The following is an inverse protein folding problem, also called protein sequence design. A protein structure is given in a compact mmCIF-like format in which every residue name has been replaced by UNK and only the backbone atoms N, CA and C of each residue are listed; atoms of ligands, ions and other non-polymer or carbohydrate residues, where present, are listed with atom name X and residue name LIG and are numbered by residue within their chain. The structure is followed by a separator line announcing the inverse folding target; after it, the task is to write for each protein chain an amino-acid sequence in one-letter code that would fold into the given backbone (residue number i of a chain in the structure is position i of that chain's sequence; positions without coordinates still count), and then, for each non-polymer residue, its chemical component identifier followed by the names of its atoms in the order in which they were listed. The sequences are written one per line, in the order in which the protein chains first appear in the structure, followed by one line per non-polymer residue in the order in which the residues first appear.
data_IF_973903168666
#
_entry.id   IF_973903168666
#
_cell.length_a   1.000
_cell.length_b   1.000
_cell.length_c   1.000
_cell.angle_alpha   90.00
_cell.angle_beta   90.00
_cell.angle_gamma   90.00
#
_symmetry.space_group_name_H-M   'P 1'
#
loop_
_entity.id
_entity.type
_entity.pdbx_description
1 polymer ?
#
# COMPACT_ATOMS: atom_id res chain seq x y z
N UNK A 1 -5.86 -14.47 24.96
CA UNK A 1 -4.98 -13.23 25.03
C UNK A 1 -5.24 -12.36 23.47
N UNK A 2 -5.29 -10.63 24.20
CA UNK A 2 -5.48 -9.99 23.55
C UNK A 2 -4.32 -10.05 21.93
N UNK A 3 -4.56 -9.34 20.81
CA UNK A 3 -3.87 -9.10 19.13
C UNK A 3 -4.37 -7.54 19.19
N UNK A 4 -2.47 -7.56 19.19
CA UNK A 4 -2.18 -6.10 18.24
C UNK A 4 -1.75 -6.38 17.09
N UNK A 5 -2.83 -5.31 16.11
CA UNK A 5 -2.05 -5.19 15.12
C UNK A 5 -1.03 -4.21 14.68
N UNK A 6 0.55 -4.74 14.08
CA UNK A 6 1.22 -3.70 13.65
C UNK A 6 1.70 -3.48 11.94
N UNK A 7 1.90 -2.26 11.93
CA UNK A 7 2.20 -2.23 10.21
C UNK A 7 3.29 -1.22 10.26
N UNK A 8 3.88 -1.27 9.03
CA UNK A 8 4.49 -0.37 8.75
C UNK A 8 4.25 1.09 8.10
N UNK A 9 4.61 2.35 7.65
CA UNK A 9 3.74 3.29 7.39
C UNK A 9 3.52 3.60 6.12
N UNK A 10 3.52 2.68 5.04
CA UNK A 10 3.42 2.31 3.97
C UNK A 10 1.92 1.73 3.73
N UNK A 11 1.28 1.26 4.58
CA UNK A 11 0.21 0.88 5.00
C UNK A 11 -0.60 1.74 4.89
N UNK A 12 -1.35 2.38 3.40
CA UNK A 12 -2.25 3.43 3.58
C UNK A 12 -3.79 2.60 3.76
N UNK A 13 -4.42 3.22 4.76
CA UNK A 13 -5.38 2.54 5.67
C UNK A 13 -6.55 3.75 6.41
N UNK A 14 -7.84 3.38 5.80
CA UNK A 14 -8.75 4.49 6.41
C UNK A 14 -8.77 4.69 7.72
N UNK A 15 -9.01 6.08 7.86
CA UNK A 15 -8.99 6.76 9.52
C UNK A 15 -9.18 5.65 10.90
N UNK A 16 -10.66 4.85 10.28
CA UNK A 16 -11.36 3.82 11.26
C UNK A 16 -9.82 2.79 11.76
N UNK A 17 -9.28 2.32 10.80
CA UNK A 17 -8.54 0.92 10.19
C UNK A 17 -6.90 1.73 11.14
N UNK A 18 -6.78 3.15 10.74
CA UNK A 18 -5.49 3.54 11.18
C UNK A 18 -5.67 4.11 12.88
N UNK A 19 -6.50 4.26 13.28
CA UNK A 19 -6.38 4.67 14.65
C UNK A 19 -6.75 2.91 15.53
N UNK A 20 -6.89 1.65 15.30
CA UNK A 20 -6.86 0.51 15.52
C UNK A 20 -5.43 -0.14 15.58
N UNK A 21 -4.29 0.33 14.71
CA UNK A 21 -3.26 0.01 14.44
C UNK A 21 -2.01 0.64 15.23
N UNK A 22 -0.68 -0.19 16.09
CA UNK A 22 0.76 0.54 15.80
C UNK A 22 1.05 0.49 14.45
N UNK A 23 1.66 1.72 14.22
CA UNK A 23 2.56 2.04 13.54
C UNK A 23 3.80 1.98 13.22
N UNK A 24 5.42 1.29 12.61
CA UNK A 24 6.35 1.91 12.74
C UNK A 24 6.62 2.32 11.11
N UNK A 25 7.28 3.68 11.62
CA UNK A 25 7.31 4.62 10.62
C UNK A 25 8.61 4.57 9.92
N UNK A 26 8.35 4.61 8.19
CA UNK A 26 9.72 4.85 7.06
C UNK A 26 10.23 5.95 6.93
N UNK A 27 11.53 6.27 6.73
CA UNK A 27 12.06 7.80 6.46
C UNK A 27 12.00 7.95 5.15
N UNK A 28 11.64 9.64 5.01
CA UNK A 28 11.67 9.66 3.50
C UNK A 28 12.83 10.89 3.65
N UNK A 29 13.39 11.25 2.70
CA UNK A 29 14.63 12.00 2.50
C UNK A 29 14.33 13.02 1.71
N UNK A 30 14.12 14.41 1.33
CA UNK A 30 14.81 15.43 0.25
C UNK A 30 16.01 16.05 0.92
N UNK A 31 17.10 15.23 -0.06
CA UNK A 31 18.33 15.79 -0.20
C UNK A 31 18.77 15.48 1.01
N UNK A 32 18.81 16.42 2.07
CA UNK A 32 19.44 16.60 3.61
C UNK A 32 18.64 16.16 4.43
N UNK A 33 17.34 17.06 4.11
CA UNK A 33 16.23 16.93 5.35
C UNK A 33 15.63 15.59 5.38
N UNK A 34 15.63 15.24 6.41
CA UNK A 34 14.97 13.97 6.72
C UNK A 34 13.59 13.81 7.83
N UNK A 35 13.00 13.53 7.11
CA UNK A 35 11.24 13.33 7.68
C UNK A 35 10.90 11.90 8.17
N UNK A 36 9.85 11.67 8.86
CA UNK A 36 9.68 10.31 9.65
C UNK A 36 7.81 10.19 9.05
N UNK A 37 7.44 9.26 8.29
CA UNK A 37 6.31 9.41 7.67
C UNK A 37 5.35 9.22 8.77
N UNK A 38 4.57 9.78 8.17
CA UNK A 38 2.75 10.45 9.19
C UNK A 38 3.49 10.59 10.99
N UNK A 39 4.60 11.23 10.90
CA UNK A 39 5.10 11.44 12.25
C UNK A 39 5.67 13.24 12.09
N UNK A 40 6.68 13.28 11.15
CA UNK A 40 6.96 14.70 10.68
C UNK A 40 6.61 15.27 9.95
N UNK A 41 6.11 14.35 8.52
CA UNK A 41 5.65 14.93 7.52
C UNK A 41 4.15 14.41 7.04
N UNK A 42 2.90 14.95 6.81
CA UNK A 42 1.94 14.30 6.75
C UNK A 42 1.71 14.78 4.78
N UNK A 43 0.66 13.48 4.66
CA UNK A 43 0.60 13.21 3.08
C UNK A 43 0.59 15.09 2.37
N UNK A 44 -0.08 15.60 2.84
CA UNK A 44 -0.44 17.15 1.50
C UNK A 44 0.39 17.64 1.98
N UNK A 45 1.18 17.81 3.04
CA UNK A 45 3.03 18.24 3.43
C UNK A 45 3.77 18.14 2.08
N UNK A 46 4.14 16.58 2.25
CA UNK A 46 4.22 15.39 1.49
C UNK A 46 4.67 15.93 0.12
N UNK A 47 3.19 16.09 -0.21
CA UNK A 47 2.90 15.94 -1.70
C UNK A 47 3.13 17.63 -2.56
N UNK A 48 2.28 18.54 -1.78
CA UNK A 48 2.90 19.81 -1.78
C UNK A 48 4.71 20.08 -2.15
N UNK A 49 5.37 19.18 -0.95
CA UNK A 49 6.41 19.72 -1.54
C UNK A 49 7.40 19.00 -2.17
N UNK A 50 6.82 17.52 -2.76
CA UNK A 50 7.23 17.06 -3.90
C UNK A 50 7.16 17.85 -4.82
N UNK A 51 5.87 18.35 -5.30
CA UNK A 51 5.32 19.29 -6.53
C UNK A 51 6.08 20.72 -6.91
N UNK A 52 6.57 20.85 -5.49
CA UNK A 52 7.41 22.15 -5.88
C UNK A 52 9.35 21.91 -5.47
N UNK A 53 9.71 21.13 -5.12
CA UNK A 53 11.09 20.35 -5.45
C UNK A 53 11.61 19.95 -6.62
N UNK A 54 12.62 20.40 -6.72
CA UNK A 54 13.87 20.12 -8.05
C UNK A 54 14.46 18.91 -7.33
N UNK A 55 14.42 18.58 -6.31
CA UNK A 55 14.99 17.40 -5.59
C UNK A 55 14.16 16.17 -5.34
N UNK A 56 13.81 14.84 -5.72
CA UNK A 56 13.12 13.87 -6.41
C UNK A 56 13.43 13.36 -4.59
N UNK A 57 12.50 13.23 -3.64
CA UNK A 57 13.01 12.53 -2.90
C UNK A 57 13.46 10.50 -2.88
N UNK A 58 14.21 10.24 -1.59
CA UNK A 58 14.35 8.97 -1.70
C UNK A 58 13.82 8.17 0.18
N UNK A 59 14.16 6.83 -0.09
CA UNK A 59 13.36 6.83 1.23
C UNK A 59 14.28 5.26 1.81
N UNK A 60 14.05 5.40 3.16
CA UNK A 60 14.75 4.33 4.15
C UNK A 60 13.77 3.77 4.79
N UNK A 61 14.10 2.46 5.04
CA UNK A 61 13.19 1.19 5.61
C UNK A 61 13.12 1.39 6.57
N UNK A 62 11.81 0.81 7.84
CA UNK A 62 12.32 0.96 8.94
C UNK A 62 13.19 0.23 9.78
N UNK A 63 13.94 0.32 10.51
CA UNK A 63 14.76 0.05 11.52
C UNK A 63 14.59 -1.20 11.95
N UNK A 64 15.33 -2.59 12.67
CA UNK A 64 14.43 -3.16 13.69
C UNK A 64 14.17 -2.84 15.11
N UNK A 65 15.24 -2.03 15.46
CA UNK A 65 15.39 -1.09 16.48
C UNK A 65 13.40 -0.63 16.49
N UNK A 66 13.02 0.24 15.41
CA UNK A 66 11.60 0.48 15.71
C UNK A 66 10.65 -0.24 16.03
N UNK A 67 10.55 -1.47 15.14
CA UNK A 67 9.61 -2.63 15.69
C UNK A 67 10.14 -3.26 16.57
N UNK A 68 11.53 -3.00 17.34
CA UNK A 68 11.54 -3.43 19.23
C UNK A 68 10.87 -3.01 19.90
N UNK A 69 10.80 -1.42 20.08
CA UNK A 69 10.12 -0.40 20.75
C UNK A 69 8.42 -0.89 20.39
N UNK A 70 8.22 -1.56 19.84
CA UNK A 70 6.81 -1.50 19.19
C UNK A 70 6.39 -3.24 20.40
N UNK A 71 7.01 -3.84 19.82
CA UNK A 71 7.39 -5.09 19.77
C UNK A 71 7.24 -5.22 22.00
N UNK A 72 8.31 -4.59 22.21
CA UNK A 72 8.58 -4.19 23.85
C UNK A 72 6.95 -4.09 24.62
N UNK A 73 5.98 -3.28 24.10
CA UNK A 73 4.78 -2.45 24.59
C UNK A 73 4.02 -4.09 23.92
N UNK A 74 4.04 -4.74 22.94
CA UNK A 74 3.36 -5.98 23.40
C UNK A 74 3.80 -6.99 24.25
N UNK A 75 4.70 -6.87 24.94
CA UNK A 75 5.45 -8.24 25.74
C UNK A 75 4.61 -7.75 27.11
N UNK A 76 5.15 -6.30 27.13
CA UNK A 76 4.40 -5.41 28.70
C UNK A 76 3.53 -5.83 28.95
N UNK A 77 2.25 -5.49 27.52
CA UNK A 77 0.80 -5.90 27.83
C UNK A 77 0.41 -7.12 28.09
N UNK A 78 1.76 -8.27 27.94
CA UNK A 78 0.97 -9.93 27.57
C UNK A 78 0.11 -10.08 26.42
N UNK A 79 0.47 -9.74 25.57
CA UNK A 79 -0.37 -9.13 24.63
C UNK A 79 0.18 -9.89 23.25
N UNK A 80 -0.51 -10.82 22.09
CA UNK A 80 0.17 -10.84 21.07
C UNK A 80 0.41 -10.29 19.84
N UNK A 81 0.76 -10.09 18.73
CA UNK A 81 0.92 -9.30 18.02
C UNK A 81 1.13 -10.43 16.14
N UNK A 82 0.07 -9.36 15.73
CA UNK A 82 0.21 -9.86 13.88
C UNK A 82 1.06 -8.58 13.19
N UNK A 83 2.05 -8.67 12.82
CA UNK A 83 3.15 -7.53 12.10
C UNK A 83 2.86 -7.54 10.37
N UNK A 84 2.48 -6.73 9.85
CA UNK A 84 2.04 -6.77 8.62
C UNK A 84 2.85 -5.55 7.83
N UNK A 85 3.75 -6.25 6.87
CA UNK A 85 4.65 -5.18 6.07
C UNK A 85 4.43 -5.10 4.86
N UNK A 86 5.03 -4.10 4.42
CA UNK A 86 4.97 -3.73 2.93
C UNK A 86 5.70 -4.76 2.32
N UNK A 87 5.33 -5.32 0.83
CA UNK A 87 6.46 -6.34 0.29
C UNK A 87 8.21 -6.34 0.46
N UNK A 88 8.71 -7.69 1.31
CA UNK A 88 9.69 -7.87 0.89
C UNK A 88 10.68 -7.34 -0.43
N UNK A 89 10.34 -7.95 -1.73
CA UNK A 89 10.97 -7.21 -2.51
C UNK A 89 11.15 -5.39 -3.00
N UNK A 90 10.03 -5.04 -1.95
CA UNK A 90 10.26 -3.32 -2.35
C UNK A 90 10.87 -2.53 -0.71
N UNK A 91 10.93 -3.63 0.00
CA UNK A 91 12.22 -3.26 1.04
C UNK A 91 12.63 -3.83 1.76
N UNK A 92 13.76 -3.89 2.89
CA UNK A 92 14.05 -4.59 3.63
C UNK A 92 13.50 -4.17 4.75
N UNK A 93 12.08 -3.74 5.20
CA UNK A 93 11.53 -3.17 6.36
C UNK A 93 10.77 -4.90 6.88
N UNK A 94 10.67 -6.06 5.65
CA UNK A 94 10.36 -7.39 6.04
C UNK A 94 10.63 -7.65 7.07
N UNK A 95 12.43 -7.84 6.74
CA UNK A 95 13.53 -8.63 6.88
C UNK A 95 14.41 -7.68 8.71
N UNK A 96 13.99 -6.12 8.09
CA UNK A 96 14.33 -5.79 10.02
C UNK A 96 13.15 -6.20 10.63
N UNK A 97 11.55 -6.54 10.38
CA UNK A 97 11.05 -6.75 11.36
C UNK A 97 11.06 -8.09 11.93
N UNK A 98 11.67 -9.10 10.71
CA UNK A 98 11.60 -10.19 11.40
C UNK A 98 12.91 -10.49 12.25
N UNK A 99 14.22 -9.76 12.06
CA UNK A 99 15.35 -9.74 12.68
C UNK A 99 15.05 -9.35 14.30
N UNK A 100 13.75 -8.53 14.68
CA UNK A 100 13.13 -8.04 15.94
C UNK A 100 12.60 -8.99 16.45
N UNK A 101 12.04 -9.73 15.99
CA UNK A 101 10.86 -10.53 16.14
C UNK A 101 11.37 -12.27 16.61
N UNK A 102 12.68 -12.54 16.45
CA UNK A 102 13.71 -13.25 16.81
C UNK A 102 13.35 -13.87 18.25
N UNK A 103 13.50 -12.74 19.02
CA UNK A 103 13.34 -13.03 20.63
C UNK A 103 11.94 -12.53 21.45
N UNK A 104 10.88 -13.14 20.26
CA UNK A 104 9.56 -12.60 20.65
C UNK A 104 8.20 -14.18 20.43
N UNK A 105 8.16 -14.73 21.32
CA UNK A 105 6.97 -16.08 21.06
C UNK A 105 5.95 -15.64 20.83
N UNK A 106 5.31 -14.74 20.92
CA UNK A 106 3.59 -14.41 20.38
C UNK A 106 3.80 -13.12 19.04
N UNK A 107 4.92 -12.84 18.40
CA UNK A 107 4.74 -11.75 17.13
C UNK A 107 5.32 -12.62 15.91
N UNK A 108 3.59 -12.43 15.21
CA UNK A 108 4.08 -13.05 13.85
C UNK A 108 4.30 -12.03 12.68
N UNK A 109 5.19 -12.36 12.14
CA UNK A 109 5.70 -11.65 10.82
C UNK A 109 5.10 -11.80 9.65
N UNK A 110 4.16 -11.07 9.06
CA UNK A 110 3.35 -11.30 7.84
C UNK A 110 4.12 -11.01 6.39
N UNK A 111 5.02 -10.93 5.42
CA UNK A 111 5.13 -10.45 4.52
C UNK A 111 3.91 -9.94 3.52
N UNK A 112 3.50 -8.75 3.83
CA UNK A 112 2.22 -8.12 2.71
C UNK A 112 2.20 -8.77 1.49
N UNK A 113 3.35 -8.97 0.58
CA UNK A 113 3.23 -9.06 -0.48
C UNK A 113 3.42 -7.63 -1.73
N UNK A 114 2.86 -6.89 -0.83
CA UNK A 114 2.13 -5.16 -1.50
C UNK A 114 2.51 -4.83 -0.82
N UNK A 115 1.89 -3.17 -1.45
CA UNK A 115 2.40 -2.11 -0.47
C UNK A 115 0.81 -1.19 -0.65
N UNK A 116 0.96 -0.01 -0.30
CA UNK A 116 -0.33 1.01 -0.01
C UNK A 116 -1.94 0.25 0.09
N UNK A 117 -2.77 0.57 -0.38
CA UNK A 117 -4.10 -0.09 -0.30
C UNK A 117 -3.97 -1.73 -0.35
N UNK A 118 -2.78 -2.67 -1.17
CA UNK A 118 -3.06 -3.65 -0.94
C UNK A 118 -2.58 -3.83 -0.04
N UNK A 119 -1.64 -3.83 1.09
CA UNK A 119 -1.61 -3.87 2.58
C UNK A 119 -2.48 -3.67 3.72
N UNK A 120 -3.01 -2.29 2.91
CA UNK A 120 -4.55 -1.82 3.95
C UNK A 120 -5.65 -2.80 3.85
N UNK A 121 -5.83 -2.85 2.62
CA UNK A 121 -7.06 -4.56 2.66
C UNK A 121 -6.64 -5.69 3.05
N UNK A 122 -5.11 -6.17 3.18
CA UNK A 122 -4.95 -7.48 4.34
C UNK A 122 -4.92 -7.24 5.66
N UNK A 123 -4.60 -5.75 6.14
CA UNK A 123 -5.04 -4.84 7.58
C UNK A 123 -6.14 -5.60 7.86
N UNK A 124 -6.90 -4.90 7.08
CA UNK A 124 -8.60 -5.08 7.34
C UNK A 124 -9.10 -6.48 7.07
N UNK A 125 -8.82 -7.43 6.62
CA UNK A 125 -8.97 -8.91 6.59
C UNK A 125 -8.28 -9.52 8.12
N UNK A 126 -7.29 -9.03 8.28
CA UNK A 126 -6.89 -9.29 9.68
C UNK A 126 -7.50 -9.33 10.82
N UNK A 127 -7.92 -7.42 10.91
CA UNK A 127 -8.86 -7.13 11.81
C UNK A 127 -10.71 -8.26 11.78
N UNK A 128 -10.82 -8.24 10.69
CA UNK A 128 -12.03 -9.39 10.58
C UNK A 128 -11.82 -10.51 11.28
N UNK A 129 -10.35 -11.36 10.97
CA UNK A 129 -10.62 -12.51 11.43
C UNK A 129 -10.64 -12.53 12.83
N UNK A 130 -9.79 -11.76 13.65
CA UNK A 130 -9.50 -11.40 15.09
C UNK A 130 -11.17 -10.87 15.54
N UNK A 131 -11.78 -10.26 15.07
CA UNK A 131 -13.16 -10.09 15.43
C UNK A 131 -13.99 -11.41 15.38
N UNK A 132 -13.95 -12.19 14.84
CA UNK A 132 -14.28 -13.59 14.69
C UNK A 132 -13.79 -14.80 15.34
N UNK A 133 -12.53 -13.79 16.47
CA UNK A 133 -12.33 -14.97 17.60
C UNK A 133 -10.68 -15.71 16.86
N UNK A 134 -10.27 -15.10 16.16
CA UNK A 134 -9.35 -16.66 15.74
C UNK A 134 -7.85 -15.77 16.31
N UNK A 135 -6.98 -16.93 17.12
CA UNK A 135 -5.72 -15.82 17.49
C UNK A 135 -4.33 -15.34 16.60
N UNK A 136 -3.73 -14.85 17.36
CA UNK A 136 -2.39 -14.02 15.99
C UNK A 136 -2.36 -14.90 15.24
N UNK A 137 -1.64 -16.07 15.85
CA UNK A 137 -0.75 -17.29 14.91
C UNK A 137 -2.43 -17.26 13.93
N UNK A 138 -3.47 -18.12 14.26
CA UNK A 138 -4.09 -18.29 13.28
C UNK A 138 -4.51 -17.39 12.10
N UNK A 139 -4.71 -16.00 12.58
CA UNK A 139 -4.88 -14.50 11.61
C UNK A 139 -3.65 -15.30 10.65
N UNK A 140 -2.37 -14.93 11.59
CA UNK A 140 -1.24 -14.74 10.40
C UNK A 140 -1.12 -15.96 9.20
N UNK A 141 -1.51 -17.20 9.77
CA UNK A 141 -1.78 -18.48 9.32
C UNK A 141 -2.94 -17.98 7.96
N UNK A 142 -3.82 -17.31 8.09
CA UNK A 142 -4.89 -16.59 7.08
C UNK A 142 -4.54 -16.05 5.86
N UNK A 143 -3.42 -15.29 6.37
CA UNK A 143 -3.41 -13.92 5.70
C UNK A 143 -2.39 -14.55 4.67
N UNK A 144 -1.30 -14.93 4.80
CA UNK A 144 -0.35 -16.13 3.97
C UNK A 144 -1.13 -16.87 3.04
N UNK A 145 -1.99 -17.15 3.00
CA UNK A 145 -3.26 -17.38 2.22
C UNK A 145 -3.65 -17.25 1.48
N UNK A 146 -4.69 -15.56 2.36
CA UNK A 146 -5.58 -14.49 1.52
C UNK A 146 -4.62 -13.24 0.93
N UNK A 147 -3.04 -13.25 1.17
CA UNK A 147 -2.59 -12.13 0.26
C UNK A 147 -2.23 -12.49 -1.52
N UNK A 148 -2.19 -14.08 -1.71
CA UNK A 148 -2.01 -14.62 -2.57
C UNK A 148 -3.33 -14.13 -3.77
N UNK A 149 -4.14 -13.57 -3.14
CA UNK A 149 -5.74 -13.10 -3.68
C UNK A 149 -5.91 -11.71 -3.74
N UNK A 150 -4.81 -11.11 -3.03
CA UNK A 150 -4.55 -9.24 -3.58
C UNK A 150 -4.18 -9.35 -5.21
N UNK A 151 -4.83 -8.24 -5.43
CA UNK A 151 -4.61 -7.40 -6.53
C UNK A 151 -4.61 -6.24 -6.59
N UNK A 152 -3.58 -5.76 -6.84
CA UNK A 152 -3.38 -4.11 -6.90
C UNK A 152 -3.48 -3.55 -7.92
N UNK A 153 -3.98 -2.58 -9.02
CA UNK A 153 -3.88 -2.36 -10.15
C UNK A 153 -4.07 -0.86 -10.10
N UNK A 154 -3.12 -0.09 -11.09
CA UNK A 154 -3.04 1.29 -10.20
C UNK A 154 -2.65 2.41 -12.01
N UNK A 155 -3.06 3.12 -12.32
CA UNK A 155 -2.81 4.29 -13.13
C UNK A 155 -2.31 5.36 -12.91
N UNK A 156 -0.84 5.69 -13.24
CA UNK A 156 -0.13 6.72 -12.58
C UNK A 156 0.12 7.42 -13.83
N UNK A 157 1.01 8.83 -14.12
CA UNK A 157 1.15 9.45 -14.49
C UNK A 157 2.44 9.29 -15.30
N UNK A 158 3.28 8.78 -14.90
CA UNK A 158 4.71 8.61 -15.17
C UNK A 158 5.07 7.07 -15.00
N UNK A 159 6.34 7.15 -15.23
CA UNK A 159 7.32 6.13 -14.46
C UNK A 159 8.59 6.17 -14.09
N UNK A 160 8.57 7.60 -14.34
CA UNK A 160 9.82 8.00 -13.85
C UNK A 160 10.24 8.14 -12.27
N UNK A 161 9.25 8.13 -11.63
CA UNK A 161 9.49 8.44 -10.37
C UNK A 161 9.87 6.57 -9.85
N UNK A 162 9.14 5.50 -10.38
CA UNK A 162 9.45 4.03 -10.08
C UNK A 162 10.52 3.86 -10.65
N UNK A 163 11.47 4.30 -11.83
CA UNK A 163 11.80 4.28 -12.57
C UNK A 163 13.45 4.85 -11.83
N UNK A 164 13.46 5.90 -11.24
CA UNK A 164 14.32 6.54 -10.74
C UNK A 164 14.48 6.20 -8.80
N UNK A 165 13.40 5.43 -7.90
CA UNK A 165 13.57 4.89 -6.86
C UNK A 165 13.57 3.43 -7.18
N UNK A 166 14.18 2.83 -8.33
CA UNK A 166 14.34 1.74 -8.53
C UNK A 166 13.96 0.44 -8.32
N UNK A 167 12.36 1.04 -7.94
CA UNK A 167 11.28 -0.53 -7.62
C UNK A 167 10.31 -0.93 -8.92
N UNK A 168 10.89 -0.48 -10.00
CA UNK A 168 10.81 -0.99 -11.21
C UNK A 168 11.56 -2.12 -11.72
N UNK A 169 11.10 -3.09 -12.39
CA UNK A 169 11.76 -4.11 -12.87
C UNK A 169 12.50 -3.20 -14.35
N UNK A 170 14.10 -3.55 -14.61
CA UNK A 170 14.74 -3.21 -15.77
C UNK A 170 13.94 -3.64 -17.28
N UNK A 171 12.95 -4.86 -17.17
CA UNK A 171 11.99 -5.43 -18.34
C UNK A 171 10.93 -4.12 -18.53
N UNK A 172 10.63 -3.52 -17.69
CA UNK A 172 9.52 -2.28 -17.70
C UNK A 172 10.06 -0.67 -18.10
N UNK A 173 11.59 -0.88 -18.24
CA UNK A 173 12.24 0.06 -18.99
C UNK A 173 11.82 0.55 -20.06
N UNK A 174 11.18 1.91 -19.75
CA UNK A 174 9.98 2.76 -20.77
C UNK A 174 10.87 3.30 -21.34
N UNK A 175 10.92 3.43 -22.80
CA UNK A 175 11.59 4.40 -23.80
C UNK A 175 10.36 5.61 -23.65
N UNK A 176 11.13 6.54 -22.75
CA UNK A 176 10.42 8.05 -22.43
C UNK A 176 9.77 8.36 -23.51
N UNK A 177 9.14 9.95 -23.23
CA UNK A 177 8.76 10.82 -24.18
C UNK A 177 7.93 10.61 -25.13
N UNK A 178 6.43 9.98 -24.93
CA UNK A 178 4.97 10.42 -25.69
C UNK A 178 4.51 11.40 -24.65
N UNK A 179 3.91 12.52 -24.57
CA UNK A 179 3.32 12.87 -24.54
C UNK A 179 1.72 12.33 -24.24
N UNK A 180 1.56 12.28 -22.88
CA UNK A 180 -0.11 12.05 -22.01
C UNK A 180 0.11 10.48 -22.27
N UNK A 181 0.75 9.90 -22.15
CA UNK A 181 0.51 8.76 -21.86
C UNK A 181 0.75 7.81 -19.99
N UNK A 182 -0.29 7.47 -19.78
CA UNK A 182 -0.28 7.22 -18.37
C UNK A 182 -0.63 5.05 -18.29
N UNK A 183 0.43 4.74 -17.82
CA UNK A 183 1.03 3.64 -17.86
C UNK A 183 -0.40 3.26 -16.31
N UNK A 184 -0.76 1.65 -17.13
CA UNK A 184 -1.30 1.37 -15.80
C UNK A 184 -0.11 -0.26 -15.24
N UNK A 185 -0.48 -0.49 -14.00
CA UNK A 185 0.75 -1.02 -13.05
C UNK A 185 -0.48 -1.98 -12.28
N UNK A 186 0.34 -3.27 -11.99
CA UNK A 186 0.07 -4.04 -10.88
C UNK A 186 0.87 -4.52 -10.19
N UNK A 187 0.96 -4.87 -8.52
CA UNK A 187 1.99 -4.98 -8.08
C UNK A 187 1.33 -7.03 -8.41
N UNK A 188 2.53 -7.54 -8.59
CA UNK A 188 2.23 -9.00 -8.41
C UNK A 188 3.50 -9.38 -7.96
N UNK A 189 3.17 -10.56 -7.01
CA UNK A 189 3.99 -10.80 -5.66
C UNK A 189 5.38 -10.48 -5.35
N UNK A 190 4.99 -9.58 -4.60
CA UNK A 190 5.62 -7.90 -4.56
C UNK A 190 6.50 -7.47 -5.69
N UNK A 191 6.23 -7.35 -6.88
CA UNK A 191 7.00 -6.77 -8.03
C UNK A 191 6.00 -6.04 -8.79
N UNK A 192 6.55 -4.94 -9.46
CA UNK A 192 5.67 -4.00 -10.29
C UNK A 192 5.77 -4.44 -11.97
N UNK A 193 4.36 -4.45 -12.27
CA UNK A 193 4.61 -5.44 -13.33
C UNK A 193 3.31 -3.90 -14.58
N UNK A 194 4.27 -3.80 -16.01
CA UNK A 194 3.19 -2.74 -16.69
C UNK A 194 2.41 -3.33 -17.02
N UNK A 195 0.95 -3.51 -16.94
CA UNK A 195 -0.39 -3.96 -17.92
C UNK A 195 -0.50 -3.39 -19.49
N UNK A 196 -0.29 -2.26 -19.18
CA UNK A 196 -0.27 -1.31 -20.23
C UNK A 196 -0.50 -0.05 -20.16
N UNK A 197 -0.20 0.68 -21.81
CA UNK A 197 -0.56 2.24 -21.50
C UNK A 197 -1.80 2.50 -22.57
N UNK A 198 -2.22 3.74 -21.51
CA UNK A 198 -3.25 4.58 -22.12
C UNK A 198 -3.08 6.18 -22.42
N UNK A 199 -3.67 6.18 -23.69
CA UNK A 199 -3.39 7.87 -23.77
C UNK A 199 -4.99 8.33 -23.30
N UNK A 200 -4.16 9.43 -22.12
CA UNK A 200 -4.82 10.36 -21.22
C UNK A 200 -6.15 9.45 -20.43
N UNK A 201 -6.61 10.09 -18.58
CA UNK A 201 -7.33 9.58 -17.83
C UNK A 201 -8.36 8.67 -18.32
N UNK A 202 -9.49 9.01 -19.31
CA UNK A 202 -10.48 8.66 -20.06
C UNK A 202 -9.44 6.55 -20.31
N UNK A 203 -9.21 6.59 -21.57
CA UNK A 203 -9.24 5.69 -21.57
C UNK A 203 -7.75 4.55 -20.28
N UNK A 204 -7.24 5.49 -19.65
CA UNK A 204 -6.39 4.88 -18.32
C UNK A 204 -7.72 3.94 -17.41
N UNK A 205 -8.52 4.64 -16.94
CA UNK A 205 -9.66 3.89 -16.42
C UNK A 205 -10.41 3.37 -17.03
N UNK A 206 -10.73 3.09 -18.18
CA UNK A 206 -11.34 1.76 -19.24
C UNK A 206 -10.25 0.81 -18.90
N UNK A 207 -8.72 1.03 -18.95
CA UNK A 207 -7.76 -0.26 -18.91
C UNK A 207 -7.78 -0.74 -17.93
N UNK A 208 -8.48 0.13 -15.99
CA UNK A 208 -8.06 -0.38 -14.93
C UNK A 208 -9.45 -1.36 -14.97
N UNK A 209 -10.77 -0.71 -15.33
CA UNK A 209 -11.74 -1.78 -15.34
C UNK A 209 -11.43 -3.38 -16.05
N UNK A 210 -10.74 -3.28 -17.26
CA UNK A 210 -10.33 -3.93 -17.86
C UNK A 210 -9.37 -5.04 -17.29
N UNK A 211 -8.63 -4.70 -16.84
CA UNK A 211 -7.65 -5.23 -15.97
C UNK A 211 -8.35 -6.24 -14.46
N UNK A 212 -9.42 -5.29 -13.79
CA UNK A 212 -10.10 -6.08 -12.82
C UNK A 212 -10.83 -7.21 -13.19
N UNK A 213 -11.60 -6.78 -14.37
CA UNK A 213 -12.16 -8.20 -15.36
C UNK A 213 -10.87 -9.34 -15.40
N UNK A 214 -9.90 -8.97 -16.22
CA UNK A 214 -9.01 -9.82 -16.52
C UNK A 214 -8.58 -10.51 -15.25
N UNK A 215 -8.70 -9.85 -14.16
CA UNK A 215 -8.11 -10.80 -13.03
C UNK A 215 -9.09 -11.30 -12.24
N UNK A 216 -10.16 -11.29 -12.93
CA UNK A 216 -11.17 -12.85 -12.05
C UNK A 216 -12.30 -11.68 -11.38
N UNK A 217 -12.13 -10.26 -11.54
CA UNK A 217 -13.40 -9.40 -10.51
C UNK A 217 -13.01 -9.78 -9.35
N UNK A 218 -13.73 -8.40 -8.77
CA UNK A 218 -13.63 -8.00 -7.31
C UNK A 218 -14.26 -8.96 -6.47
N UNK A 219 -13.99 -9.67 -5.77
CA UNK A 219 -14.38 -10.47 -4.48
C UNK A 219 -15.17 -9.18 -3.28
N UNK A 220 -16.19 -9.07 -3.47
CA UNK A 220 -17.02 -7.82 -2.41
C UNK A 220 -17.32 -7.96 -0.95
N UNK A 221 -17.28 -9.75 -1.04
CA UNK A 221 -17.36 -10.19 -0.02
C UNK A 221 -16.13 -9.77 1.21
N UNK A 222 -14.91 -9.55 1.01
CA UNK A 222 -13.35 -8.90 1.02
C UNK A 222 -13.35 -7.74 1.15
N UNK A 223 -12.58 -7.48 1.85
CA UNK A 223 -12.12 -5.93 1.70
C UNK A 223 -11.43 -5.34 0.64
N UNK A 224 -12.38 -4.03 0.35
CA UNK A 224 -12.02 -3.55 -1.26
C UNK A 224 -11.39 -1.91 -0.60
N UNK A 225 -10.05 -1.62 -0.92
CA UNK A 225 -10.09 -0.17 -0.84
C UNK A 225 -8.94 0.77 -2.41
N UNK A 226 -10.23 1.78 -2.41
CA UNK A 226 -9.15 2.72 -3.42
C UNK A 226 -8.28 3.87 -2.64
N UNK A 227 -7.75 4.28 -4.10
CA UNK A 227 -6.74 5.50 -3.41
C UNK A 227 -6.31 6.31 -4.46
N UNK A 228 -5.48 7.79 -4.03
CA UNK A 228 -5.07 8.52 -5.29
C UNK A 228 -3.96 8.96 -4.43
N UNK A 229 -3.13 9.52 -5.32
CA UNK A 229 -1.74 10.20 -4.92
C UNK A 229 -1.56 11.93 -5.66
N UNK A 230 -1.33 12.48 -4.61
CA UNK A 230 -1.15 13.90 -4.71
C UNK A 230 -1.99 14.40 -3.42
N UNK A 231 -2.33 16.14 -4.00
CA UNK A 231 -2.96 16.94 -3.38
C UNK A 231 -4.69 17.06 -3.11
N UNK A 232 -5.42 16.51 -4.09
CA UNK A 232 -6.63 16.10 -5.27
C UNK A 232 -6.91 14.85 -5.33
N UNK A 233 -8.25 14.78 -5.11
CA UNK A 233 -9.06 13.06 -5.43
C UNK A 233 -9.60 13.09 -6.84
N UNK A 234 -9.40 13.80 -7.17
CA UNK A 234 -10.48 14.56 -8.74
C UNK A 234 -10.56 13.56 -9.69
N UNK A 235 -8.77 12.75 -9.95
CA UNK A 235 -9.06 11.72 -10.45
C UNK A 235 -9.32 10.57 -10.05
N UNK A 236 -9.21 10.27 -9.01
CA UNK A 236 -10.34 9.08 -8.72
C UNK A 236 -11.29 9.29 -8.37
N UNK A 237 -12.28 10.43 -7.84
CA UNK A 237 -13.43 10.53 -8.47
C UNK A 237 -14.33 10.49 -9.76
N UNK A 238 -13.48 10.82 -10.33
CA UNK A 238 -13.73 10.77 -12.11
C UNK A 238 -13.28 9.19 -12.31
N UNK A 239 -12.29 8.53 -11.75
CA UNK A 239 -12.73 7.00 -11.84
C UNK A 239 -13.37 6.43 -11.58
N UNK A 240 -14.04 6.64 -10.52
CA UNK A 240 -15.59 6.12 -9.57
C UNK A 240 -16.30 6.36 -10.76
N UNK A 241 -16.37 7.47 -11.17
CA UNK A 241 -18.14 8.08 -11.91
C UNK A 241 -18.10 7.28 -13.25
N UNK A 242 -16.45 7.22 -13.89
CA UNK A 242 -16.79 6.30 -14.79
C UNK A 242 -16.71 4.68 -15.03
N UNK A 243 -16.38 4.24 -14.24
CA UNK A 243 -16.55 2.96 -13.81
C UNK A 243 -17.50 2.40 -12.76
N UNK A 244 -18.66 3.35 -12.47
CA UNK A 244 -19.99 3.10 -11.96
C UNK A 244 -20.37 2.04 -11.56
N UNK A 245 -20.67 0.83 -13.01
CA UNK A 245 -21.33 -0.16 -13.20
C UNK A 245 -20.50 -1.34 -12.76
N UNK A 246 -19.60 -1.23 -11.89
CA UNK A 246 -18.33 -2.02 -10.94
C UNK A 246 -18.65 -1.76 -9.63
N UNK A 247 -19.40 -0.34 -9.10
CA UNK A 247 -19.46 -0.11 -7.78
C UNK A 247 -20.66 -0.35 -7.26
N UNK A 248 -21.80 0.28 -8.03
CA UNK A 248 -23.24 0.26 -7.79
C UNK A 248 -24.05 -1.19 -7.61
N UNK A 249 -24.49 -1.37 -6.33
CA UNK A 249 -25.43 -2.68 -5.85
C UNK A 249 -24.43 -3.42 -5.47
N UNK A 250 -23.13 -3.57 -5.64
CA UNK A 250 -21.96 -4.15 -5.36
C UNK A 250 -21.30 -3.21 -3.56
N UNK A 251 -21.18 -2.65 -3.33
CA UNK A 251 -20.94 -1.46 -2.42
C UNK A 251 -21.71 -0.54 -1.69
N UNK A 252 -22.03 -0.32 -0.71
CA UNK A 252 -22.88 0.87 0.16
C UNK A 252 -22.09 1.79 0.23
N UNK A 253 -20.84 1.84 0.09
CA UNK A 253 -19.65 2.82 0.40
C UNK A 253 -18.67 2.15 -0.76
N UNK A 254 -17.51 3.39 -1.22
CA UNK A 254 -16.82 3.54 -1.77
C UNK A 254 -16.03 4.16 -1.05
N UNK A 255 -15.33 3.18 -0.07
CA UNK A 255 -13.72 3.70 0.67
C UNK A 255 -12.97 3.85 0.01
N UNK A 256 -12.16 4.81 -0.06
CA UNK A 256 -10.48 5.85 -0.15
C UNK A 256 -9.89 6.20 1.11
N UNK A 257 -8.09 6.12 0.28
CA UNK A 257 -7.78 6.76 1.29
C UNK A 257 -6.34 7.62 0.24
N UNK A 258 -5.66 8.81 0.93
CA UNK A 258 -4.22 8.96 0.37
C UNK A 258 -3.11 8.36 0.07
N UNK A 259 -2.28 7.75 -0.92
CA UNK A 259 -1.00 7.61 -0.75
C UNK A 259 -0.59 7.66 0.09
N UNK A 260 0.38 7.49 0.76
CA UNK A 260 1.56 7.95 1.83
C UNK A 260 2.54 8.25 1.28
N UNK A 261 3.15 9.08 2.33
CA UNK A 261 4.49 9.88 1.33
C UNK A 261 5.74 8.78 0.70
N UNK A 262 6.27 7.64 1.43
CA UNK A 262 7.08 6.76 1.38
C UNK A 262 6.79 6.17 -0.13
N UNK A 263 5.65 5.20 -0.14
CA UNK A 263 5.04 5.12 -1.35
C UNK A 263 4.44 6.31 -2.81
N UNK A 264 4.32 7.38 -2.16
CA UNK A 264 4.27 8.48 -3.12
C UNK A 264 5.67 8.85 -3.46
N UNK A 265 6.31 8.96 -3.03
CA UNK A 265 7.86 8.85 -3.78
C UNK A 265 8.41 7.96 -4.64
N UNK A 266 7.73 7.12 -4.71
CA UNK A 266 8.30 6.11 -6.03
C UNK A 266 6.82 6.00 -7.03
N UNK A 267 5.43 6.35 -6.73
CA UNK A 267 4.28 6.42 -7.59
C UNK A 267 4.75 7.78 -8.17
N UNK A 268 4.99 9.11 -7.30
CA UNK A 268 4.62 10.26 -8.35
C UNK A 268 3.11 10.71 -7.63
N UNK A 269 2.61 12.13 -7.92
CA UNK A 269 1.66 12.50 -7.63
C UNK A 269 0.46 12.10 -9.08
N UNK A 270 -0.67 12.31 -8.79
CA UNK A 270 -1.83 11.77 -9.64
C UNK A 270 -2.35 10.38 -10.22
N UNK A 271 -1.60 9.53 -9.62
CA UNK A 271 -1.67 8.22 -8.99
C UNK A 271 -3.32 7.55 -8.84
N UNK A 272 -4.39 6.51 -9.91
CA UNK A 272 -5.64 6.19 -9.07
C UNK A 272 -5.04 4.81 -9.01
N UNK A 273 -5.47 3.85 -7.58
CA UNK A 273 -5.05 2.88 -6.89
C UNK A 273 -6.43 2.13 -7.17
N UNK A 274 -6.36 1.05 -7.03
CA UNK A 274 -7.78 -0.29 -6.83
C UNK A 274 -6.90 -1.37 -6.31
N UNK A 275 -7.13 -1.66 -4.99
CA UNK A 275 -7.28 -2.41 -4.39
C UNK A 275 -8.16 -3.60 -4.00
N UNK A 276 -7.86 -4.88 -4.49
CA UNK A 276 -9.28 -5.74 -3.96
C UNK A 276 -8.37 -7.50 -3.59
N UNK A 277 -9.42 -8.34 -3.09
CA UNK A 277 -9.02 -9.32 -3.47
C UNK A 277 -9.98 -10.10 -5.17
N UNK A 278 -9.36 -10.86 -5.42
CA UNK A 278 -9.83 -11.36 -6.77
C UNK A 278 -10.48 -12.77 -6.32
N UNK A 279 -12.00 -13.10 -7.02
CA UNK A 279 -12.65 -14.37 -6.91
C UNK A 279 -11.99 -15.46 -6.96
#
# INVERSE_FOLDING_TARGET
MKTRIIVDSTADLVPEIKARVSTVPLTVHFGQEEYIDGVTIDNKTFYEKLIESDVLPTTSQATPDAFIKEFEKVRQAEEAAVVITLASKFSGTYQSAMIAAADYENIYVVDGTSAAMGTGILVELAFRLLDVGMTAEETAQVLEEGKKKIIVVALVDTLEYLKRGGRISKTAAFAGGVLNIKPVLSVIDGEIHLLGKARGSKMGNNLLVQEIDKAGGIDFSRPVLLGYSGISDALLLKYIEDSRHIWEGNLKEIRYTTVGSVIGTHAGPGAVVVAFFKK
#
